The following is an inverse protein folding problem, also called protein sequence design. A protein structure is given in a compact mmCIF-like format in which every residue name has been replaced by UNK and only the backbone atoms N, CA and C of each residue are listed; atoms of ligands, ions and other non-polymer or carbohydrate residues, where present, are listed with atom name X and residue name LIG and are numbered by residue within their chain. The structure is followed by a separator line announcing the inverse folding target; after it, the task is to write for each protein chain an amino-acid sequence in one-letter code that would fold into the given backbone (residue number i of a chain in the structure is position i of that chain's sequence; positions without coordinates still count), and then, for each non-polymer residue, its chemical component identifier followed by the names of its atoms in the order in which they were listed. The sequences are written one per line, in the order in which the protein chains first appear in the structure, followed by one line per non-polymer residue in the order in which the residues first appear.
data_IF_676157166242
#
_entry.id   IF_676157166242
#
_cell.length_a   1.000
_cell.length_b   1.000
_cell.length_c   1.000
_cell.angle_alpha   90.00
_cell.angle_beta   90.00
_cell.angle_gamma   90.00
#
_symmetry.space_group_name_H-M   'P 1'
#
loop_
_entity.id
_entity.type
_entity.pdbx_description
1 polymer ?
#
# COMPACT_ATOMS: atom_id res chain seq x y z
N UNK A 1 -10.28 -7.00 6.14
CA UNK A 1 -10.25 -5.56 6.20
C UNK A 1 -8.77 -5.09 5.98
N UNK A 2 -9.15 -3.88 4.99
CA UNK A 2 -7.61 -3.12 5.51
C UNK A 2 -7.57 -1.95 6.00
N UNK A 3 -6.37 -1.95 7.00
CA UNK A 3 -6.00 -1.11 8.00
C UNK A 3 -4.94 -0.29 7.53
N UNK A 4 -5.74 1.34 7.48
CA UNK A 4 -4.44 1.96 7.22
C UNK A 4 -3.87 3.07 8.44
N UNK A 5 -3.08 3.24 8.89
CA UNK A 5 -2.68 4.64 9.79
C UNK A 5 -2.55 5.75 9.70
N UNK A 6 -3.40 6.71 10.37
CA UNK A 6 -3.81 8.23 10.01
C UNK A 6 -2.13 9.02 9.90
N UNK A 7 -1.46 8.37 10.30
CA UNK A 7 -0.02 9.27 10.12
C UNK A 7 0.76 8.46 9.26
N UNK A 8 1.43 9.11 8.41
CA UNK A 8 2.26 8.43 7.09
C UNK A 8 3.63 8.35 7.86
N UNK A 9 4.42 7.35 8.23
CA UNK A 9 6.09 7.48 8.82
C UNK A 9 6.71 8.26 8.19
N UNK A 10 8.06 8.17 8.65
CA UNK A 10 9.19 9.04 8.79
C UNK A 10 9.78 8.60 6.93
N UNK A 11 9.53 7.52 6.57
CA UNK A 11 10.05 7.22 5.51
C UNK A 11 9.05 7.29 4.12
N UNK A 12 7.59 8.67 4.78
CA UNK A 12 7.09 8.92 3.34
C UNK A 12 5.90 7.88 2.82
N UNK A 13 5.57 6.30 3.45
CA UNK A 13 5.27 5.66 3.12
C UNK A 13 3.96 5.39 4.17
N UNK A 14 2.98 5.05 3.33
CA UNK A 14 1.58 4.44 4.04
C UNK A 14 1.94 3.13 4.96
N UNK A 15 1.58 3.77 6.33
CA UNK A 15 1.31 2.28 6.70
C UNK A 15 -0.19 1.61 7.03
N UNK A 16 0.03 0.67 6.08
CA UNK A 16 -1.08 -0.57 5.94
C UNK A 16 -0.49 -1.62 6.58
N UNK A 17 -2.01 -2.26 6.65
CA UNK A 17 -1.77 -3.66 7.48
C UNK A 17 -3.25 -4.42 7.29
N UNK A 18 -3.28 -6.17 6.95
CA UNK A 18 -4.57 -6.75 6.86
C UNK A 18 -4.93 -7.69 8.38
N UNK A 19 -6.36 -7.88 8.30
CA UNK A 19 -6.94 -8.50 9.64
C UNK A 19 -8.25 -8.78 8.96
N UNK A 20 -8.49 -10.41 9.50
CA UNK A 20 -9.78 -10.98 9.23
C UNK A 20 -10.91 -11.05 10.67
N UNK A 21 -9.70 -10.51 11.43
CA UNK A 21 -10.62 -10.74 13.16
C UNK A 21 -11.66 -9.32 13.52
N UNK A 22 -12.36 -9.34 14.11
CA UNK A 22 -12.87 -8.72 14.50
C UNK A 22 -12.42 -8.24 15.73
N UNK A 23 -12.47 -6.50 15.29
CA UNK A 23 -11.50 -5.70 16.31
C UNK A 23 -12.30 -4.71 16.92
N UNK A 24 -11.80 -3.26 17.82
CA UNK A 24 -11.90 -2.65 18.24
C UNK A 24 -10.82 -1.53 17.51
N UNK A 25 -11.31 -0.44 16.84
CA UNK A 25 -10.27 0.30 16.33
C UNK A 25 -10.14 1.86 16.76
N UNK A 26 -9.15 2.20 17.15
CA UNK A 26 -8.78 3.62 17.96
C UNK A 26 -8.76 4.44 16.39
N UNK A 27 -9.38 5.73 16.72
CA UNK A 27 -9.23 7.05 15.60
C UNK A 27 -8.25 6.96 14.78
N UNK A 28 -6.76 6.43 15.28
CA UNK A 28 -5.71 6.87 14.38
C UNK A 28 -5.31 5.43 13.33
N UNK A 29 -6.71 4.52 12.94
CA UNK A 29 -6.88 3.45 12.59
C UNK A 29 -7.83 3.65 12.03
N UNK A 30 -8.04 3.63 10.36
CA UNK A 30 -9.07 3.93 9.26
C UNK A 30 -9.29 2.17 8.75
N UNK A 31 -9.96 1.69 9.28
CA UNK A 31 -10.30 0.48 8.38
C UNK A 31 -11.25 0.49 7.06
N UNK A 32 -10.75 0.00 5.91
CA UNK A 32 -11.32 -0.80 4.98
C UNK A 32 -11.78 -2.09 4.92
N UNK A 33 -12.72 -1.93 3.93
CA UNK A 33 -13.83 -2.91 3.43
C UNK A 33 -14.13 -2.70 1.94
N UNK A 34 -13.20 -3.34 1.33
CA UNK A 34 -13.63 -3.53 -0.24
C UNK A 34 -15.14 -4.55 -0.53
N UNK A 35 -15.66 -3.58 -0.69
CA UNK A 35 -17.06 -4.08 -1.84
C UNK A 35 -17.02 -4.53 -2.99
N UNK A 36 -15.83 -3.92 -3.94
CA UNK A 36 -16.30 -4.63 -5.43
C UNK A 36 -15.19 -5.76 -5.20
N UNK A 37 -16.33 -6.71 -6.12
CA UNK A 37 -15.62 -8.42 -5.50
C UNK A 37 -15.08 -8.07 -7.09
N UNK A 38 -14.51 -7.22 -7.74
CA UNK A 38 -13.49 -7.47 -9.26
C UNK A 38 -11.81 -7.62 -8.40
N UNK A 39 -11.75 -7.12 -6.78
CA UNK A 39 -10.44 -6.84 -6.40
C UNK A 39 -10.86 -7.73 -4.84
N UNK A 40 -9.54 -8.52 -5.23
CA UNK A 40 -9.28 -9.45 -3.69
C UNK A 40 -8.41 -8.33 -2.59
N UNK A 41 -9.04 -8.60 -1.33
CA UNK A 41 -8.80 -7.58 -0.43
C UNK A 41 -7.17 -7.67 -0.45
N UNK A 42 -6.16 -8.93 -0.67
CA UNK A 42 -4.96 -8.78 -0.63
C UNK A 42 -4.11 -8.26 -1.79
N UNK A 43 -4.83 -8.46 -2.80
CA UNK A 43 -3.99 -7.32 -3.62
C UNK A 43 -4.56 -5.50 -4.07
N UNK A 44 -5.66 -5.49 -3.33
CA UNK A 44 -5.77 -4.03 -3.08
C UNK A 44 -4.08 -3.60 -1.68
N UNK A 45 -3.91 -4.45 -0.53
CA UNK A 45 -3.23 -4.03 0.42
C UNK A 45 -1.92 -4.19 -0.33
N UNK A 46 -1.53 -4.96 -1.19
CA UNK A 46 0.06 -4.94 -1.88
C UNK A 46 -0.04 -3.19 -2.72
N UNK A 47 -0.77 -3.17 -3.20
CA UNK A 47 -0.79 -2.17 -4.10
C UNK A 47 -0.45 -0.69 -3.24
N UNK A 48 -1.38 -0.27 -1.78
CA UNK A 48 -1.54 0.33 -0.85
C UNK A 48 0.00 0.62 0.13
N UNK A 49 0.33 -1.05 0.01
CA UNK A 49 1.47 -0.86 0.61
C UNK A 49 3.15 -0.52 -0.61
N UNK A 50 2.62 -0.13 -1.91
CA UNK A 50 3.69 -0.24 -2.46
C UNK A 50 4.46 1.47 -2.59
N UNK A 51 5.60 1.83 -3.07
CA UNK A 51 6.34 2.92 -2.94
C UNK A 51 5.51 3.85 -3.77
N UNK A 52 4.76 3.47 -4.80
CA UNK A 52 4.40 4.13 -6.17
C UNK A 52 3.14 5.06 -5.49
N UNK A 53 2.40 4.39 -4.53
CA UNK A 53 1.20 4.92 -4.14
C UNK A 53 1.18 5.65 -3.15
N UNK A 54 2.49 5.34 -2.74
CA UNK A 54 2.61 6.42 -1.15
C UNK A 54 3.09 7.64 -1.60
N UNK A 55 3.90 7.63 -2.67
CA UNK A 55 4.45 8.78 -3.47
C UNK A 55 3.72 9.54 -4.04
N UNK A 56 2.30 8.76 -4.96
CA UNK A 56 1.55 9.46 -5.21
C UNK A 56 0.21 10.44 -4.64
N UNK A 57 0.19 9.41 -3.53
CA UNK A 57 -0.22 10.12 -2.69
C UNK A 57 0.26 11.11 -1.44
N UNK A 58 1.18 11.06 -1.43
CA UNK A 58 2.46 12.37 -0.86
C UNK A 58 2.07 13.68 -1.52
N UNK A 59 2.73 12.87 -2.65
CA UNK A 59 2.72 14.71 -3.74
C UNK A 59 1.26 14.91 -4.25
N UNK A 60 0.49 14.42 -3.98
CA UNK A 60 -1.10 15.10 -4.51
C UNK A 60 -1.69 15.56 -2.93
N UNK A 61 -1.31 15.19 -2.27
CA UNK A 61 -2.29 15.22 -1.14
C UNK A 61 -1.49 16.81 -0.18
N UNK A 62 -2.27 17.90 -0.54
CA UNK A 62 -2.54 19.02 -0.21
C UNK A 62 -2.27 19.05 1.41
N UNK A 63 -2.30 18.56 2.08
CA UNK A 63 -2.75 17.84 3.58
C UNK A 63 -1.02 17.30 3.88
N UNK A 64 -0.34 16.31 3.19
CA UNK A 64 0.74 15.85 3.29
C UNK A 64 1.91 16.79 2.81
N UNK A 65 1.64 17.44 2.23
CA UNK A 65 2.67 18.67 2.09
C UNK A 65 2.69 19.89 3.06
N UNK A 66 2.10 20.26 3.92
CA UNK A 66 1.87 20.99 4.72
C UNK A 66 2.45 20.86 6.51
N UNK A 67 3.02 19.93 6.84
CA UNK A 67 2.81 20.58 8.14
C UNK A 67 4.42 18.62 8.38
N UNK A 68 4.21 19.06 9.87
CA UNK A 68 5.89 17.75 10.16
C UNK A 68 5.26 16.50 10.54
N UNK A 69 3.50 16.69 10.74
CA UNK A 69 2.89 15.23 10.60
C UNK A 69 2.09 14.81 9.86
N UNK A 70 2.56 14.52 8.20
CA UNK A 70 1.63 14.34 7.22
C UNK A 70 0.68 13.07 7.87
N UNK A 71 -0.19 13.21 7.43
CA UNK A 71 -2.05 12.95 7.73
C UNK A 71 -2.50 12.09 6.46
N UNK A 72 -3.13 11.28 6.66
CA UNK A 72 -4.05 11.03 5.83
C UNK A 72 -5.68 10.94 5.80
N UNK A 73 -6.23 11.30 4.58
CA UNK A 73 -7.95 11.59 4.88
C UNK A 73 -8.19 10.43 4.49
N UNK A 74 -9.69 10.13 4.94
CA UNK A 74 -10.43 9.13 4.44
C UNK A 74 -10.88 9.24 3.14
N UNK A 75 -11.22 10.87 2.48
CA UNK A 75 -11.60 11.12 1.24
C UNK A 75 -10.40 11.02 0.38
N UNK A 76 -9.53 11.44 0.68
CA UNK A 76 -8.10 10.89 -0.41
C UNK A 76 -7.66 10.15 -0.53
N UNK A 77 -8.06 8.92 0.77
CA UNK A 77 -7.54 7.31 0.40
C UNK A 77 -9.00 6.83 -0.26
N UNK A 78 -10.07 7.15 -0.88
CA UNK A 78 -10.92 7.18 -1.75
C UNK A 78 -10.72 6.92 -3.01
N UNK A 79 -10.10 8.24 -3.54
CA UNK A 79 -9.75 8.57 -4.46
C UNK A 79 -8.64 8.12 -5.37
N UNK A 80 -7.91 6.98 -4.28
CA UNK A 80 -6.76 6.15 -4.72
C UNK A 80 -7.40 5.44 -6.34
N UNK A 81 -6.97 5.49 -7.20
CA UNK A 81 -6.94 4.44 -8.57
C UNK A 81 -6.76 3.63 -8.20
N UNK A 82 -7.08 2.29 -8.06
CA UNK A 82 -7.31 0.67 -8.55
C UNK A 82 -7.07 -0.34 -9.72
N UNK A 83 -5.96 -0.14 -10.37
CA UNK A 83 -5.45 -0.85 -11.68
C UNK A 83 -6.47 -2.34 -11.53
N UNK A 84 -7.92 -2.59 -12.54
CA UNK A 84 -8.42 -3.73 -12.74
C UNK A 84 -8.37 -4.28 -13.34
N UNK A 85 -7.74 -5.26 -12.93
CA UNK A 85 -6.69 -6.81 -14.00
C UNK A 85 -7.61 -8.48 -13.56
N UNK A 86 -7.50 -8.92 -14.37
CA UNK A 86 -7.91 -10.45 -14.29
C UNK A 86 -7.38 -11.39 -12.99
N UNK A 87 -8.14 -11.92 -12.14
CA UNK A 87 -8.13 -12.66 -11.10
C UNK A 87 -6.55 -13.55 -11.14
N UNK A 88 -6.07 -13.62 -12.07
CA UNK A 88 -5.15 -14.74 -12.16
C UNK A 88 -3.78 -13.90 -12.56
N UNK A 89 -4.36 -12.35 -12.50
CA UNK A 89 -2.62 -11.60 -12.49
C UNK A 89 -2.81 -10.90 -11.25
N UNK A 90 -4.22 -10.76 -10.22
CA UNK A 90 -3.61 -10.65 -8.88
C UNK A 90 -3.48 -11.55 -8.33
N UNK A 91 -3.71 -12.52 -8.26
CA UNK A 91 -3.32 -13.84 -7.40
C UNK A 91 -1.53 -14.00 -7.51
N UNK A 92 -0.85 -13.47 -8.75
CA UNK A 92 0.52 -13.62 -8.49
C UNK A 92 0.78 -12.26 -7.39
N UNK A 93 0.50 -10.99 -7.35
CA UNK A 93 0.85 -10.65 -6.29
C UNK A 93 0.13 -10.69 -4.99
N UNK A 94 -0.21 -11.42 -4.93
CA UNK A 94 -1.30 -12.15 -3.88
C UNK A 94 -0.67 -13.20 -2.86
N UNK A 95 0.25 -14.35 -4.25
CA UNK A 95 1.16 -14.82 -3.42
C UNK A 95 2.65 -14.78 -2.70
N UNK A 96 2.92 -13.41 -3.00
CA UNK A 96 3.84 -12.62 -2.64
C UNK A 96 3.31 -11.96 -1.51
N UNK A 97 2.06 -11.19 -1.59
CA UNK A 97 1.77 -10.91 0.10
C UNK A 97 1.60 -11.91 0.68
N UNK A 98 1.20 -13.20 0.67
CA UNK A 98 1.17 -14.08 1.55
C UNK A 98 1.90 -14.91 2.48
N UNK A 99 3.35 -14.67 1.55
CA UNK A 99 4.69 -14.93 1.27
C UNK A 99 5.27 -13.93 3.34
N UNK A 100 5.18 -12.66 2.42
CA UNK A 100 5.12 -11.57 3.56
C UNK A 100 4.63 -11.80 4.91
N UNK A 101 3.46 -11.84 4.76
CA UNK A 101 2.35 -12.30 5.78
C UNK A 101 2.43 -13.36 6.84
N UNK A 102 3.17 -14.48 6.00
CA UNK A 102 4.07 -15.49 6.26
C UNK A 102 5.07 -15.32 7.56
N UNK A 103 5.87 -14.81 7.04
CA UNK A 103 6.84 -14.36 7.20
C UNK A 103 7.17 -13.73 8.47
N UNK A 104 6.17 -12.74 8.63
CA UNK A 104 5.92 -11.52 9.51
C UNK A 104 5.01 -12.02 10.59
N UNK A 105 4.30 -12.70 10.33
CA UNK A 105 3.41 -13.82 11.61
C UNK A 105 4.49 -14.33 12.44
N UNK A 106 5.30 -15.54 11.50
CA UNK A 106 6.18 -15.70 12.25
C UNK A 106 7.40 -15.01 13.04
N UNK A 107 7.87 -14.43 12.56
CA UNK A 107 8.70 -13.05 13.05
C UNK A 107 8.39 -11.49 12.85
N UNK A 108 7.51 -10.66 13.42
CA UNK A 108 7.22 -9.45 13.26
C UNK A 108 8.48 -8.51 12.76
N UNK A 109 10.02 -9.27 12.89
CA UNK A 109 11.02 -8.28 12.16
C UNK A 109 11.42 -8.77 11.10
N UNK A 110 11.04 -9.85 10.65
CA UNK A 110 11.39 -10.84 9.36
C UNK A 110 11.46 -9.52 8.36
N UNK A 111 12.90 -9.66 7.33
CA UNK A 111 12.92 -9.14 6.35
C UNK A 111 12.19 -9.59 5.29
N UNK A 112 11.75 -8.69 4.69
CA UNK A 112 10.59 -8.71 3.61
C UNK A 112 11.08 -7.90 2.46
N UNK A 113 12.19 -7.08 2.18
CA UNK A 113 12.23 -6.19 1.32
C UNK A 113 12.41 -6.50 0.09
N UNK A 114 12.78 -7.94 -0.54
CA UNK A 114 13.37 -8.37 -1.50
C UNK A 114 11.50 -8.82 -2.24
N UNK A 115 10.58 -9.43 -1.29
CA UNK A 115 9.58 -9.56 -2.00
C UNK A 115 8.64 -8.09 -1.87
N UNK A 116 8.89 -6.99 -1.09
CA UNK A 116 8.83 -5.71 -1.08
C UNK A 116 8.40 -5.10 -2.45
N UNK A 117 10.00 -4.78 -2.57
CA UNK A 117 10.90 -4.56 -3.95
C UNK A 117 10.36 -5.57 -4.94
N UNK A 118 10.27 -6.57 -5.39
CA UNK A 118 9.43 -7.68 -5.79
C UNK A 118 7.98 -6.97 -6.26
N UNK A 119 7.28 -6.79 -5.66
CA UNK A 119 5.72 -6.24 -5.72
C UNK A 119 5.69 -4.49 -6.26
N UNK A 120 6.61 -3.95 -5.26
CA UNK A 120 7.05 -2.58 -6.05
C UNK A 120 7.10 -2.81 -7.67
N UNK A 121 8.08 -3.20 -7.78
CA UNK A 121 8.29 -3.31 -10.15
C UNK A 121 6.90 -4.03 -10.68
N UNK A 122 6.61 -4.64 -9.95
CA UNK A 122 4.91 -5.46 -10.36
C UNK A 122 3.99 -3.82 -10.16
N UNK A 123 4.13 -3.72 -9.32
CA UNK A 123 3.09 -2.58 -9.22
C UNK A 123 3.50 -1.69 -10.82
N UNK A 124 4.62 -0.94 -10.63
CA UNK A 124 5.22 -0.27 -11.74
C UNK A 124 4.78 -0.59 -12.89
N UNK A 125 4.97 -2.10 -13.85
CA UNK A 125 4.69 -2.41 -14.77
C UNK A 125 2.79 -2.23 -14.44
N UNK A 126 2.45 -2.60 -13.54
CA UNK A 126 0.48 -2.43 -13.42
C UNK A 126 0.23 -0.95 -13.67
N UNK A 127 0.81 0.14 -13.54
CA UNK A 127 0.47 1.49 -13.72
C UNK A 127 1.11 2.14 -15.31
N UNK A 128 1.89 1.39 -15.74
CA UNK A 128 2.63 1.67 -16.96
C UNK A 128 3.80 2.63 -17.07
N UNK A 129 4.49 2.78 -15.91
CA UNK A 129 5.72 3.80 -15.47
C UNK A 129 6.58 3.12 -16.49
N UNK A 130 7.30 4.28 -16.87
CA UNK A 130 8.62 4.09 -17.67
C UNK A 130 9.79 4.24 -16.43
N UNK A 131 11.17 4.04 -16.94
CA UNK A 131 12.07 3.82 -16.28
C UNK A 131 12.84 5.01 -15.74
N UNK A 132 12.16 6.08 -16.57
CA UNK A 132 12.39 7.55 -15.91
C UNK A 132 11.97 7.89 -14.76
N UNK A 133 10.27 7.47 -14.38
CA UNK A 133 9.39 7.84 -13.63
C UNK A 133 9.50 7.07 -12.32
N UNK A 134 10.05 5.71 -13.01
CA UNK A 134 10.77 4.79 -11.85
C UNK A 134 12.04 5.28 -10.85
N UNK A 135 12.51 5.87 -11.66
CA UNK A 135 13.46 6.04 -11.11
C UNK A 135 13.36 7.69 -10.09
N UNK A 136 12.76 8.31 -10.17
CA UNK A 136 12.23 10.06 -9.64
C UNK A 136 11.64 8.89 -8.37
N UNK A 137 10.35 8.14 -8.24
CA UNK A 137 10.23 7.41 -7.24
C UNK A 137 11.12 6.94 -6.40
N UNK A 138 12.21 6.33 -7.15
CA UNK A 138 12.92 5.69 -5.84
C UNK A 138 14.04 6.28 -5.28
N UNK A 139 14.30 7.41 -6.31
CA UNK A 139 15.35 8.53 -5.59
C UNK A 139 14.74 9.25 -4.52
N UNK A 140 13.33 9.56 -4.69
CA UNK A 140 12.11 10.09 -3.50
C UNK A 140 11.88 9.09 -2.19
N UNK A 141 12.13 8.76 -2.01
CA UNK A 141 11.71 7.07 -1.46
C UNK A 141 13.35 6.86 -0.63
N UNK A 142 14.49 7.25 -0.66
CA UNK A 142 15.44 6.88 -0.09
C UNK A 142 15.92 7.01 1.35
#
# INVERSE_FOLDING_TARGET
KILIRRIINRQDRLSVGYTNKRLVFKKDINPFIIVDNSFTTKYVLALLASKFISYLYINISAIALKNDFRQTTLSELREILIPKVSLKKQNVIINKVNQILTLKKSDPKADTSQLENEIDQMVYVLYGLTDEEIGIIEDSMK
#
